data_IF_360620102273
#
_entry.id   IF_360620102273
#
_cell.length_a   1.000
_cell.length_b   1.000
_cell.length_c   1.000
_cell.angle_alpha   90.00
_cell.angle_beta   90.00
_cell.angle_gamma   90.00
#
_symmetry.space_group_name_H-M   'P 1'
#
loop_
_entity.id
_entity.type
_entity.pdbx_description
1 polymer ?
#
# COMPACT_ATOMS: atom_id res chain seq x y z
N UNK A 1 22.25 20.79 21.52
CA UNK A 1 23.68 20.60 21.29
C UNK A 1 24.43 19.25 21.68
N UNK A 2 24.83 17.89 21.53
CA UNK A 2 24.83 16.80 22.46
C UNK A 2 26.10 16.42 23.32
N UNK A 3 27.67 18.10 23.22
CA UNK A 3 28.37 17.83 24.21
C UNK A 3 27.97 17.51 25.50
N UNK A 4 26.95 17.13 26.06
CA UNK A 4 27.05 16.89 27.90
C UNK A 4 26.85 15.73 27.67
N UNK A 5 26.54 14.50 27.30
CA UNK A 5 26.82 13.45 27.21
C UNK A 5 28.32 12.50 26.43
N UNK A 6 28.71 13.07 25.56
CA UNK A 6 29.65 12.94 25.10
C UNK A 6 29.93 13.39 23.93
N UNK A 7 31.26 14.60 24.76
CA UNK A 7 32.11 15.39 24.78
C UNK A 7 32.69 15.91 23.66
N UNK A 8 33.27 14.35 22.95
CA UNK A 8 33.44 14.95 21.67
C UNK A 8 32.66 14.66 20.22
N UNK A 9 31.36 15.21 20.82
CA UNK A 9 29.84 15.06 19.81
C UNK A 9 29.33 16.89 20.27
N UNK A 10 30.36 17.37 18.96
CA UNK A 10 29.97 18.61 18.78
C UNK A 10 28.69 18.90 17.63
N UNK A 11 28.20 17.93 17.43
CA UNK A 11 26.94 18.01 16.77
C UNK A 11 25.82 19.01 17.21
N UNK A 12 25.39 19.46 15.83
CA UNK A 12 23.63 20.77 16.05
C UNK A 12 22.57 19.67 15.51
N UNK A 13 21.36 19.55 16.37
CA UNK A 13 20.31 18.93 15.46
C UNK A 13 19.63 20.46 15.17
N UNK A 14 18.82 20.71 14.08
CA UNK A 14 17.96 21.62 14.56
C UNK A 14 16.93 21.10 13.66
N UNK A 15 15.56 21.15 13.99
CA UNK A 15 14.30 20.42 14.03
C UNK A 15 13.45 21.24 13.69
N UNK A 16 12.08 20.65 12.61
CA UNK A 16 11.15 21.83 12.49
C UNK A 16 12.02 23.07 11.52
N UNK A 17 13.06 23.27 10.70
CA UNK A 17 13.51 24.32 9.84
C UNK A 17 12.32 24.92 9.50
N UNK A 18 12.78 26.38 9.30
CA UNK A 18 12.41 27.35 8.70
C UNK A 18 12.82 27.85 7.42
N UNK A 19 12.15 28.86 6.61
CA UNK A 19 13.35 29.72 5.58
C UNK A 19 14.16 30.42 6.75
N UNK A 20 13.62 30.99 8.15
CA UNK A 20 14.60 31.98 8.33
C UNK A 20 16.25 31.12 9.20
N UNK A 21 15.84 29.84 9.26
CA UNK A 21 17.00 28.66 8.96
C UNK A 21 18.12 28.98 8.52
N UNK A 22 17.76 29.10 7.14
CA UNK A 22 18.75 29.49 6.13
C UNK A 22 19.70 29.95 6.67
N UNK A 23 21.22 29.86 5.91
CA UNK A 23 22.03 30.38 6.86
C UNK A 23 23.47 29.39 6.97
N UNK A 24 24.52 30.57 7.37
CA UNK A 24 25.96 29.63 7.03
C UNK A 24 26.16 29.63 8.79
N UNK A 25 25.94 28.47 9.30
CA UNK A 25 26.25 28.05 10.71
C UNK A 25 27.76 27.92 10.56
N UNK A 26 28.68 28.11 12.03
CA UNK A 26 29.92 28.10 12.37
C UNK A 26 29.96 27.06 13.50
N UNK A 27 30.81 25.72 13.26
CA UNK A 27 31.53 25.64 14.67
C UNK A 27 32.55 26.15 15.18
N UNK A 28 32.92 26.32 16.59
CA UNK A 28 34.41 27.14 16.77
C UNK A 28 34.89 26.11 17.54
N UNK A 29 35.99 25.86 17.82
CA UNK A 29 36.79 25.03 18.72
C UNK A 29 37.81 25.51 19.06
N UNK A 30 37.77 26.40 20.55
CA UNK A 30 38.87 26.66 21.25
C UNK A 30 39.16 28.45 20.79
N UNK A 31 38.26 28.84 19.68
CA UNK A 31 39.15 30.27 19.13
C UNK A 31 39.92 29.84 18.00
N UNK A 32 40.06 27.83 17.86
CA UNK A 32 41.58 28.05 16.63
C UNK A 32 41.13 27.43 15.44
N UNK A 33 40.22 26.68 15.49
CA UNK A 33 39.67 26.12 14.22
C UNK A 33 38.20 26.49 14.16
N UNK A 34 37.50 26.42 12.98
CA UNK A 34 36.63 26.90 12.52
C UNK A 34 36.13 26.06 11.55
N UNK A 35 34.86 25.55 11.40
CA UNK A 35 34.18 24.53 10.45
C UNK A 35 33.14 25.88 10.32
N UNK A 36 32.62 26.04 8.90
CA UNK A 36 31.55 26.46 8.48
C UNK A 36 30.63 25.18 7.68
N UNK A 37 29.56 25.41 8.00
CA UNK A 37 28.32 24.04 6.84
C UNK A 37 27.01 25.93 6.51
N UNK A 38 26.99 25.51 5.49
CA UNK A 38 25.52 26.50 4.80
C UNK A 38 24.74 25.85 5.04
N UNK A 39 23.77 26.11 5.64
CA UNK A 39 22.42 25.20 5.38
C UNK A 39 21.64 26.28 4.62
N UNK A 40 20.56 25.42 3.69
CA UNK A 40 19.92 25.48 2.83
C UNK A 40 18.55 24.91 2.88
N UNK A 41 17.13 26.13 3.26
CA UNK A 41 15.74 25.44 3.69
C UNK A 41 15.29 25.57 2.48
N UNK A 42 14.98 24.52 1.84
CA UNK A 42 13.63 24.24 0.17
C UNK A 42 12.24 24.12 0.90
N UNK A 43 11.38 25.29 0.48
CA UNK A 43 10.27 24.64 0.97
C UNK A 43 9.59 24.05 -0.42
N UNK A 44 8.54 23.65 -0.20
CA UNK A 44 7.92 22.22 -0.58
C UNK A 44 7.72 23.11 -2.69
N UNK A 45 8.01 22.62 -3.68
CA UNK A 45 7.49 22.87 -5.33
C UNK A 45 6.83 21.15 -5.24
N UNK A 46 5.02 21.89 -5.79
CA UNK A 46 4.89 20.63 -6.25
C UNK A 46 4.53 20.23 -7.59
N UNK A 47 4.85 18.72 -7.82
CA UNK A 47 5.36 18.45 -8.52
C UNK A 47 4.25 18.66 -9.19
N UNK A 48 3.85 19.13 -10.89
CA UNK A 48 3.41 19.56 -12.15
C UNK A 48 2.73 17.86 -12.54
N UNK A 49 0.78 17.70 -11.85
CA UNK A 49 0.73 16.72 -12.51
C UNK A 49 -0.04 17.84 -13.27
N UNK A 50 0.09 17.73 -14.68
CA UNK A 50 -0.24 17.60 -15.94
C UNK A 50 -2.17 17.10 -15.73
N UNK A 51 -2.69 18.45 -16.13
CA UNK A 51 -4.47 18.70 -15.69
C UNK A 51 -5.13 17.43 -16.44
N UNK A 52 -5.00 16.22 -15.88
CA UNK A 52 -5.04 14.49 -16.05
C UNK A 52 -6.38 14.73 -15.67
N UNK A 53 -7.61 14.41 -16.67
CA UNK A 53 -8.83 13.90 -16.22
C UNK A 53 -8.58 12.02 -15.80
N UNK A 54 -8.90 12.21 -14.34
CA UNK A 54 -8.51 10.57 -14.17
C UNK A 54 -9.89 10.16 -14.18
N UNK A 55 -10.47 9.21 -15.24
CA UNK A 55 -11.34 8.49 -15.38
C UNK A 55 -11.43 7.10 -13.96
N UNK A 56 -12.64 7.27 -13.55
CA UNK A 56 -12.87 5.74 -12.97
C UNK A 56 -14.53 5.54 -12.81
N UNK A 57 -14.62 4.65 -12.04
CA UNK A 57 -16.06 3.58 -12.16
C UNK A 57 -16.50 3.52 -10.66
N UNK A 58 -17.92 3.80 -9.96
CA UNK A 58 -18.49 3.21 -9.44
C UNK A 58 -17.75 2.05 -8.64
N UNK A 59 -17.47 2.02 -7.13
CA UNK A 59 -17.36 0.92 -6.07
C UNK A 59 -15.50 1.01 -5.94
N UNK A 60 -14.73 1.62 -7.48
CA UNK A 60 -13.43 1.18 -7.30
C UNK A 60 -12.96 2.48 -6.27
N UNK A 61 -11.43 2.47 -6.76
CA UNK A 61 -10.31 3.78 -5.79
C UNK A 61 -10.08 4.18 -6.72
N UNK A 62 -9.31 5.92 -6.22
CA UNK A 62 -8.62 6.92 -7.17
C UNK A 62 -7.22 6.89 -6.09
N UNK A 63 -6.28 7.36 -7.04
CA UNK A 63 -5.27 7.92 -6.38
C UNK A 63 -4.95 9.59 -7.03
N UNK A 64 -5.34 10.33 -6.18
CA UNK A 64 -5.19 11.85 -6.93
C UNK A 64 -3.87 12.22 -6.44
N UNK A 65 -2.63 12.50 -7.31
CA UNK A 65 -1.46 12.49 -7.20
C UNK A 65 -1.22 13.92 -6.73
N UNK A 66 -0.48 14.31 -5.45
CA UNK A 66 0.29 15.44 -5.16
C UNK A 66 1.37 15.07 -4.10
N UNK A 67 2.83 15.98 -4.29
CA UNK A 67 3.89 15.31 -4.12
C UNK A 67 4.40 16.65 -4.31
N UNK A 68 5.63 16.75 -3.48
CA UNK A 68 6.71 17.50 -3.90
C UNK A 68 7.92 17.27 -4.13
N UNK A 69 8.63 18.06 -5.17
CA UNK A 69 9.58 17.51 -6.44
C UNK A 69 10.73 17.05 -5.25
N UNK A 70 11.37 17.71 -4.19
CA UNK A 70 11.64 17.22 -3.17
C UNK A 70 11.81 16.22 -2.23
N UNK A 71 12.27 15.05 -2.44
CA UNK A 71 11.76 13.84 -1.47
C UNK A 71 11.79 14.08 0.26
N UNK A 72 12.85 14.72 0.19
CA UNK A 72 13.27 15.50 1.52
C UNK A 72 12.63 16.46 2.08
N UNK A 73 11.19 17.01 1.56
CA UNK A 73 10.55 18.40 1.98
C UNK A 73 9.72 17.84 3.17
N UNK A 74 9.10 18.21 3.90
CA UNK A 74 7.99 18.03 4.83
C UNK A 74 7.00 19.82 4.82
N UNK A 75 6.09 19.50 4.08
CA UNK A 75 5.52 20.77 4.34
C UNK A 75 4.91 20.82 5.54
N UNK A 76 4.16 21.99 5.77
CA UNK A 76 3.83 22.66 7.61
C UNK A 76 2.34 21.83 7.79
N UNK A 77 2.01 22.09 6.75
CA UNK A 77 0.36 22.31 6.56
C UNK A 77 -0.17 21.54 4.95
N UNK A 78 -1.48 20.10 5.22
CA UNK A 78 -1.36 19.73 3.71
C UNK A 78 -3.34 19.82 3.96
N UNK A 79 -4.03 20.39 2.40
CA UNK A 79 -5.47 20.35 2.85
C UNK A 79 -5.64 19.83 1.52
N UNK A 80 -7.24 18.96 1.88
CA UNK A 80 -7.38 18.39 0.76
C UNK A 80 -8.94 18.83 0.70
N UNK A 81 -9.84 19.56 -0.58
CA UNK A 81 -11.19 19.77 -0.67
C UNK A 81 -11.50 19.25 -2.46
N UNK A 82 -13.21 19.18 -2.10
CA UNK A 82 -13.65 19.00 -3.35
C UNK A 82 -14.03 20.33 -3.76
N UNK A 83 -13.72 20.76 -4.65
CA UNK A 83 -13.91 22.50 -5.22
C UNK A 83 -15.31 22.70 -5.95
N UNK A 84 -15.95 21.10 -6.30
CA UNK A 84 -17.45 21.61 -7.09
C UNK A 84 -18.18 21.67 -5.92
N UNK A 85 -17.66 20.68 -4.51
CA UNK A 85 -18.37 20.84 -3.67
C UNK A 85 -18.37 21.98 -2.66
N UNK A 86 -18.41 23.27 -2.76
CA UNK A 86 -18.15 23.99 -2.19
C UNK A 86 -16.65 24.08 -1.43
N UNK A 87 -15.80 23.79 -1.94
CA UNK A 87 -14.26 23.32 -1.36
C UNK A 87 -14.93 22.46 0.13
N UNK A 88 -15.87 21.41 0.02
CA UNK A 88 -15.86 20.52 1.13
C UNK A 88 -14.39 20.03 1.60
N UNK A 89 -14.04 19.90 2.66
CA UNK A 89 -12.66 19.48 3.08
C UNK A 89 -12.87 17.85 3.24
N UNK A 90 -11.78 17.33 2.40
CA UNK A 90 -11.30 15.81 2.37
C UNK A 90 -10.94 15.13 3.26
N UNK A 91 -11.64 14.79 4.30
CA UNK A 91 -10.83 14.34 5.70
C UNK A 91 -11.64 13.61 5.87
N UNK A 92 -11.11 12.67 7.35
CA UNK A 92 -12.17 11.54 7.67
C UNK A 92 -12.78 12.01 9.09
N UNK A 93 -12.85 13.28 9.23
CA UNK A 93 -14.08 14.18 9.87
C UNK A 93 -15.54 14.39 9.36
N UNK A 94 -15.09 14.43 7.91
CA UNK A 94 -16.37 14.81 7.19
C UNK A 94 -17.26 13.67 6.20
N UNK A 95 -18.34 13.63 7.16
CA UNK A 95 -19.09 12.72 6.79
C UNK A 95 -18.93 11.96 5.31
N UNK A 96 -19.34 12.04 4.01
CA UNK A 96 -18.95 11.61 2.93
C UNK A 96 -17.52 11.25 3.03
N UNK A 97 -16.66 11.11 3.60
CA UNK A 97 -15.21 10.91 3.29
C UNK A 97 -14.32 9.72 4.03
N UNK A 98 -15.23 10.08 5.90
CA UNK A 98 -14.97 8.99 6.82
C UNK A 98 -15.08 7.68 6.42
N UNK A 99 -13.89 7.03 7.06
CA UNK A 99 -13.42 5.97 6.20
C UNK A 99 -13.24 5.29 5.09
N UNK A 100 -13.18 6.47 3.70
CA UNK A 100 -13.01 6.47 3.02
C UNK A 100 -11.57 6.67 2.10
N UNK A 101 -10.75 7.41 3.00
CA UNK A 101 -9.76 7.97 2.53
C UNK A 101 -7.86 7.45 3.41
N UNK A 102 -7.11 7.63 2.48
CA UNK A 102 -6.12 7.58 3.47
C UNK A 102 -4.63 8.42 2.23
N UNK A 103 -4.03 9.23 3.73
CA UNK A 103 -3.05 9.78 3.03
C UNK A 103 -1.29 8.94 3.72
N UNK A 104 -0.36 9.42 2.89
CA UNK A 104 0.87 8.79 2.43
C UNK A 104 1.98 9.38 2.87
N UNK A 105 1.52 10.61 4.01
CA UNK A 105 2.63 11.80 4.12
C UNK A 105 2.89 11.69 5.65
N UNK A 106 2.56 10.80 6.59
CA UNK A 106 2.85 9.99 7.86
C UNK A 106 4.66 9.32 7.51
N UNK A 107 4.80 8.37 6.16
CA UNK A 107 5.98 7.48 6.28
C UNK A 107 6.13 8.26 4.84
N UNK A 108 5.98 8.83 4.14
CA UNK A 108 6.70 9.80 2.92
C UNK A 108 6.30 11.17 2.94
N UNK A 109 6.72 11.95 3.72
CA UNK A 109 6.22 13.40 4.25
C UNK A 109 6.46 14.22 2.66
N UNK A 110 7.14 14.10 1.39
CA UNK A 110 6.59 14.26 0.58
C UNK A 110 5.93 13.83 -0.73
N UNK A 111 5.10 12.56 0.15
CA UNK A 111 4.31 11.85 -0.94
C UNK A 111 2.73 12.83 -0.17
N UNK A 112 2.15 14.13 -0.79
CA UNK A 112 0.65 13.58 -0.33
C UNK A 112 -0.31 13.98 -0.89
N UNK A 113 -0.28 12.38 -2.07
CA UNK A 113 -1.18 12.33 -2.85
C UNK A 113 -2.40 11.48 -1.48
N UNK A 114 -3.40 11.41 -2.12
CA UNK A 114 -4.74 11.36 -1.60
C UNK A 114 -5.01 9.56 -2.43
N UNK A 115 -5.48 8.86 -1.56
CA UNK A 115 -6.42 7.41 -2.17
C UNK A 115 -7.86 7.89 -1.36
N UNK A 116 -8.91 7.56 -2.58
CA UNK A 116 -9.89 7.24 -2.12
C UNK A 116 -10.95 5.89 -2.34
N UNK A 117 -11.14 5.61 -1.35
CA UNK A 117 -12.13 4.78 -1.69
C UNK A 117 -13.29 4.46 -2.01
N UNK A 118 -14.10 3.53 -2.35
CA UNK A 118 -15.35 2.98 -2.32
C UNK A 118 -15.97 4.12 -3.39
N UNK A 119 -15.51 4.44 -4.48
CA UNK A 119 -16.22 5.76 -5.28
C UNK A 119 -17.80 5.51 -5.66
N UNK A 120 -18.10 6.90 -5.91
CA UNK A 120 -19.73 7.15 -5.50
C UNK A 120 -19.81 8.09 -7.36
N UNK A 121 -21.05 7.90 -7.54
CA UNK A 121 -21.40 9.67 -8.57
C UNK A 121 -20.92 10.71 -7.91
N UNK A 122 -20.90 11.02 -6.64
CA UNK A 122 -20.69 12.13 -5.85
C UNK A 122 -19.41 12.13 -5.77
N UNK A 123 -18.93 11.78 -5.79
CA UNK A 123 -17.19 11.57 -5.44
C UNK A 123 -16.97 12.78 -7.02
N UNK A 124 -17.50 12.70 -8.04
CA UNK A 124 -17.02 13.54 -9.57
C UNK A 124 -17.11 14.76 -9.34
N UNK A 125 -15.67 15.37 -10.03
CA UNK A 125 -15.54 16.57 -9.90
C UNK A 125 -14.10 17.08 -9.37
N UNK A 126 -13.57 18.18 -9.26
CA UNK A 126 -12.46 18.92 -8.69
C UNK A 126 -11.91 18.56 -7.94
N UNK A 127 -10.52 18.01 -7.43
CA UNK A 127 -9.96 17.93 -5.91
C UNK A 127 -9.09 18.98 -6.19
N UNK A 128 -8.72 19.73 -5.24
CA UNK A 128 -7.52 21.08 -4.69
C UNK A 128 -6.58 19.93 -3.48
N UNK A 129 -5.27 20.04 -3.68
CA UNK A 129 -4.35 19.74 -3.10
C UNK A 129 -3.51 20.74 -2.30
N UNK A 130 -3.45 21.67 -1.36
CA UNK A 130 -3.12 22.62 -0.97
C UNK A 130 -2.20 22.83 -0.05
N UNK A 131 -0.94 23.46 -0.09
CA UNK A 131 0.29 22.82 0.71
C UNK A 131 0.83 24.27 1.54
N UNK A 132 0.75 24.44 2.86
CA UNK A 132 1.31 25.36 3.21
C UNK A 132 0.25 26.75 3.20
N UNK A 133 -0.45 26.87 2.63
CA UNK A 133 -1.85 27.66 2.83
C UNK A 133 -1.57 28.59 1.63
N UNK A 134 -1.04 28.34 1.05
CA UNK A 134 -0.14 29.39 -0.38
C UNK A 134 -0.08 28.47 -1.97
N UNK A 135 0.71 27.39 -1.76
CA UNK A 135 0.81 27.02 -3.18
C UNK A 135 -0.55 25.45 -3.22
N UNK A 136 -0.63 25.70 -4.66
CA UNK A 136 -1.87 24.31 -4.84
C UNK A 136 -1.92 23.74 -6.12
N UNK A 137 -2.26 22.57 -6.46
CA UNK A 137 -2.86 21.59 -7.82
C UNK A 137 -4.04 21.03 -7.66
N UNK A 138 -4.95 20.87 -8.20
CA UNK A 138 -5.59 20.62 -8.83
C UNK A 138 -6.50 19.46 -9.70
N UNK A 139 -6.76 18.30 -9.84
CA UNK A 139 -7.32 17.34 -10.33
C UNK A 139 -8.90 17.21 -10.28
N UNK A 140 -8.60 16.59 -11.61
CA UNK A 140 -10.33 16.29 -11.95
C UNK A 140 -10.68 14.64 -12.30
N UNK A 141 -11.22 14.10 -10.93
CA UNK A 141 -12.17 13.24 -11.49
C UNK A 141 -13.49 13.07 -12.03
N UNK A 142 -13.47 11.86 -12.85
CA UNK A 142 -14.90 11.61 -13.37
C UNK A 142 -14.91 10.30 -13.40
N UNK A 143 -16.49 9.93 -12.86
CA UNK A 143 -16.55 8.39 -12.05
C UNK A 143 -17.69 8.30 -13.00
N UNK A 144 -17.55 7.33 -14.22
CA UNK A 144 -18.75 7.34 -15.06
C UNK A 144 -19.36 6.56 -14.55
N UNK A 145 -20.55 5.70 -15.02
CA UNK A 145 -20.91 4.43 -15.06
C UNK A 145 -20.34 3.06 -15.92
N UNK A 146 -20.19 2.40 -15.69
CA UNK A 146 -19.91 1.06 -16.74
C UNK A 146 -21.53 0.98 -17.41
N UNK A 147 -21.75 2.01 -18.90
CA UNK A 147 -22.45 1.79 -19.57
C UNK A 147 -21.65 0.39 -20.86
N UNK A 148 -22.36 -0.91 -20.43
CA UNK A 148 -22.05 -1.97 -21.08
C UNK A 148 -23.12 -1.60 -22.54
N UNK A 149 -22.61 -1.28 -23.21
CA UNK A 149 -22.66 -1.00 -25.01
C UNK A 149 -23.22 -2.54 -25.46
N UNK A 150 -24.47 -3.03 -25.01
CA UNK A 150 -25.41 -3.99 -25.26
C UNK A 150 -25.71 -3.38 -26.84
N UNK A 151 -24.54 -3.77 -28.11
CA UNK A 151 -24.80 -3.40 -29.21
C UNK A 151 -26.27 -3.50 -29.55
N UNK A 152 -27.37 -2.62 -29.52
CA UNK A 152 -28.67 -2.86 -30.24
C UNK A 152 -28.66 -3.84 -31.31
N UNK A 153 -28.95 -5.07 -31.28
CA UNK A 153 -29.57 -5.81 -32.98
C UNK A 153 -30.68 -5.21 -33.25
N UNK A 154 -30.39 -4.12 -34.29
CA UNK A 154 -31.04 -4.19 -35.42
C UNK A 154 -31.79 -4.56 -35.55
N UNK A 155 -33.16 -4.44 -35.32
CA UNK A 155 -34.50 -5.49 -36.21
C UNK A 155 -34.01 -5.27 -37.44
N UNK A 156 -33.36 -6.65 -38.18
CA UNK A 156 -33.48 -6.70 -39.40
C UNK A 156 -34.77 -6.68 -39.88
N UNK A 157 -35.61 -6.44 -41.05
CA UNK A 157 -36.28 -6.98 -41.27
C UNK A 157 -35.70 -7.85 -42.64
N UNK A 158 -35.67 -9.29 -42.98
CA UNK A 158 -35.06 -9.68 -43.89
C UNK A 158 -34.58 -11.00 -43.73
N UNK A 159 -36.18 -12.23 -44.54
CA UNK A 159 -35.65 -13.48 -44.79
C UNK A 159 -35.00 -15.01 -44.24
N UNK A 160 -35.42 -15.95 -44.31
CA UNK A 160 -35.30 -17.09 -43.91
C UNK A 160 -33.56 -17.67 -44.42
N UNK A 161 -32.68 -17.13 -43.81
CA UNK A 161 -31.20 -17.51 -44.23
C UNK A 161 -30.41 -18.11 -43.18
N UNK A 162 -29.98 -19.01 -42.59
CA UNK A 162 -29.29 -19.80 -42.10
C UNK A 162 -27.90 -19.09 -41.52
N UNK A 163 -27.79 -18.24 -40.52
CA UNK A 163 -27.14 -17.81 -39.63
C UNK A 163 -26.29 -18.77 -38.98
N UNK A 164 -25.21 -19.43 -39.06
CA UNK A 164 -24.58 -20.34 -37.91
C UNK A 164 -24.30 -19.97 -37.26
N UNK A 165 -24.52 -19.37 -35.94
CA UNK A 165 -23.74 -18.86 -34.53
C UNK A 165 -22.72 -19.79 -34.03
N UNK A 166 -21.38 -19.39 -34.26
CA UNK A 166 -20.23 -20.13 -33.76
C UNK A 166 -20.44 -19.77 -32.21
N UNK A 167 -20.92 -20.65 -31.27
CA UNK A 167 -20.91 -20.63 -30.09
C UNK A 167 -19.82 -20.93 -29.54
N UNK A 168 -19.23 -20.59 -28.56
CA UNK A 168 -17.80 -21.06 -28.43
C UNK A 168 -18.29 -22.18 -27.43
N UNK A 169 -17.69 -23.01 -28.02
CA UNK A 169 -18.07 -24.59 -27.16
C UNK A 169 -17.52 -24.41 -25.87
N UNK A 170 -18.22 -23.98 -25.01
CA UNK A 170 -18.01 -24.16 -23.26
C UNK A 170 -17.61 -25.67 -22.89
N UNK A 171 -18.05 -27.08 -23.74
CA UNK A 171 -17.37 -28.14 -23.78
C UNK A 171 -15.99 -28.45 -23.85
N UNK A 172 -15.21 -27.89 -24.66
CA UNK A 172 -13.67 -27.66 -24.24
C UNK A 172 -13.00 -27.18 -22.91
N UNK A 173 -13.78 -26.36 -21.94
CA UNK A 173 -13.32 -26.19 -20.57
C UNK A 173 -13.15 -27.08 -19.59
N UNK A 174 -14.49 -27.12 -19.64
CA UNK A 174 -15.06 -28.68 -18.46
C UNK A 174 -14.13 -29.51 -18.29
N UNK A 175 -13.60 -30.52 -19.39
CA UNK A 175 -12.44 -31.59 -19.42
C UNK A 175 -11.41 -31.20 -18.52
N UNK A 176 -11.01 -29.86 -18.93
CA UNK A 176 -9.44 -29.39 -19.01
C UNK A 176 -9.56 -29.21 -17.04
N UNK A 177 -11.11 -28.05 -16.72
CA UNK A 177 -10.78 -28.14 -15.37
C UNK A 177 -10.95 -29.03 -14.62
N UNK A 178 -11.90 -30.42 -14.84
CA UNK A 178 -11.56 -31.70 -14.67
C UNK A 178 -10.81 -32.55 -14.00
N UNK A 179 -9.76 -32.74 -15.50
CA UNK A 179 -8.09 -33.02 -15.36
C UNK A 179 -7.19 -32.81 -14.10
N UNK A 180 -7.31 -30.47 -14.02
CA UNK A 180 -6.72 -30.06 -13.16
C UNK A 180 -7.09 -30.54 -11.59
N UNK A 181 -8.13 -30.34 -11.38
CA UNK A 181 -9.20 -30.95 -10.13
C UNK A 181 -8.51 -32.37 -9.63
N UNK A 182 -8.83 -33.40 -10.87
CA UNK A 182 -8.27 -35.07 -10.45
C UNK A 182 -7.11 -34.84 -10.11
N UNK A 183 -6.14 -34.45 -11.37
CA UNK A 183 -4.18 -34.34 -10.79
C UNK A 183 -3.90 -33.70 -9.36
N UNK A 184 -4.81 -32.49 -8.96
CA UNK A 184 -5.08 -31.71 -7.47
C UNK A 184 -5.10 -32.73 -6.79
N UNK A 185 -6.26 -33.86 -6.76
CA UNK A 185 -6.80 -35.25 -5.64
C UNK A 185 -5.56 -35.85 -5.37
N UNK A 186 -4.87 -36.29 -6.12
CA UNK A 186 -3.82 -37.19 -6.40
C UNK A 186 -2.54 -36.95 -5.88
N UNK A 187 -2.03 -35.67 -6.34
CA UNK A 187 -0.83 -35.02 -5.33
C UNK A 187 -1.22 -34.90 -4.19
N UNK A 188 -2.56 -34.63 -3.81
CA UNK A 188 -3.01 -34.72 -2.28
C UNK A 188 -2.99 -35.98 -1.67
N UNK A 189 -3.38 -36.98 -2.24
CA UNK A 189 -3.65 -38.34 -2.07
C UNK A 189 -2.27 -38.56 -1.68
N UNK A 190 -1.34 -38.71 -2.56
CA UNK A 190 -0.03 -38.68 -2.94
C UNK A 190 1.31 -38.37 -1.69
N UNK A 191 0.78 -37.13 -1.34
CA UNK A 191 1.72 -36.87 -0.32
C UNK A 191 1.01 -37.11 1.23
N UNK A 192 -0.27 -36.70 1.59
CA UNK A 192 -0.83 -37.73 2.54
C UNK A 192 -0.44 -39.16 2.46
N UNK A 193 -0.17 -39.87 1.76
CA UNK A 193 0.23 -41.41 1.68
C UNK A 193 1.83 -41.49 2.40
N UNK A 194 2.37 -40.82 1.09
CA UNK A 194 3.94 -40.44 1.91
C UNK A 194 4.10 -39.92 3.34
N UNK A 195 3.50 -39.11 3.50
CA UNK A 195 3.15 -38.61 5.24
C UNK A 195 2.95 -39.83 5.89
N UNK A 196 1.78 -40.68 5.63
CA UNK A 196 0.99 -41.54 6.55
C UNK A 196 2.54 -42.87 6.20
N UNK A 197 2.71 -43.43 5.47
CA UNK A 197 3.74 -44.11 5.59
C UNK A 197 4.91 -43.83 5.84
N UNK A 198 5.23 -42.64 6.11
CA UNK A 198 6.74 -42.20 7.06
C UNK A 198 6.18 -42.25 8.40
N UNK A 199 5.04 -41.89 8.86
CA UNK A 199 4.53 -42.44 10.37
C UNK A 199 4.62 -43.23 10.80
N UNK A 200 4.29 -44.42 9.99
CA UNK A 200 4.24 -45.63 9.84
C UNK A 200 5.11 -46.28 10.06
N UNK A 201 6.69 -45.75 9.46
CA UNK A 201 8.10 -46.05 9.47
C UNK A 201 8.53 -45.58 10.99
N UNK A 202 7.97 -44.26 11.34
CA UNK A 202 8.84 -44.08 12.94
C UNK A 202 7.86 -44.75 13.67
N UNK A 203 6.35 -45.44 13.69
CA UNK A 203 6.56 -45.99 14.45
C UNK A 203 7.01 -47.52 14.80
N UNK A 204 7.44 -47.98 14.25
CA UNK A 204 8.33 -50.08 14.08
C UNK A 204 9.53 -49.52 14.95
N UNK A 205 9.88 -48.48 15.05
CA UNK A 205 11.54 -48.65 15.51
C UNK A 205 11.12 -48.12 17.25
N UNK A 206 10.05 -48.43 18.23
CA UNK A 206 10.13 -47.71 19.25
C UNK A 206 9.89 -49.29 20.09
N UNK A 207 10.50 -50.91 19.89
CA UNK A 207 10.98 -51.45 20.77
C UNK A 207 12.04 -51.64 21.70
N UNK A 208 12.34 -51.79 22.87
CA UNK A 208 13.19 -52.53 23.19
C UNK A 208 14.33 -51.74 23.91
N UNK A 209 15.18 -51.16 24.57
CA UNK A 209 15.42 -51.74 26.15
C UNK A 209 14.99 -50.45 27.27
N UNK A 210 14.18 -51.15 28.26
CA UNK A 210 14.27 -50.80 29.49
C UNK A 210 15.05 -51.74 30.36
N UNK A 211 16.44 -51.23 30.56
CA UNK A 211 17.21 -52.28 31.89
C UNK A 211 16.96 -51.84 33.70
N UNK A 212 15.93 -52.90 33.96
CA UNK A 212 16.35 -53.15 35.13
C UNK A 212 17.38 -53.06 36.09
N UNK A 213 17.76 -52.64 36.72
CA UNK A 213 18.10 -52.33 37.94
C UNK A 213 17.66 -53.07 39.52
N UNK A 214 17.93 -54.15 39.89
CA UNK A 214 18.02 -54.96 40.58
C UNK A 214 18.65 -54.14 42.03
N UNK A 215 18.79 -53.70 43.20
CA UNK A 215 19.13 -53.45 44.31
C UNK A 215 19.58 -54.78 45.36
N UNK A 216 20.33 -55.04 45.45
CA UNK A 216 20.73 -55.81 46.56
C UNK A 216 20.54 -55.35 48.01
N UNK A 217 19.53 -55.92 48.83
CA UNK A 217 19.26 -55.85 50.17
C UNK A 217 20.07 -56.91 50.85
N UNK A 218 20.39 -56.75 52.34
CA UNK A 218 20.87 -57.71 53.44
C UNK A 218 22.72 -57.97 53.24
N UNK A 219 23.24 -57.67 54.34
CA UNK A 219 22.78 -57.80 55.92
C UNK A 219 24.24 -57.48 56.56
N UNK A 220 24.79 -56.52 57.61
CA UNK A 220 24.56 -56.68 59.26
C UNK A 220 25.94 -57.63 59.56
N UNK A 221 26.13 -56.90 60.87
CA UNK A 221 27.66 -56.67 61.58
C UNK A 221 28.96 -56.77 61.29
N UNK A 222 29.77 -56.18 62.22
CA UNK A 222 30.13 -55.99 63.17
C UNK A 222 30.56 -54.30 63.77
#
# INVERSE_FOLDING_TARGET
MFNEKHPANLSLLLANLTEQDEGLYRCTINNKTSISMRLNVKDCTLSNSQENQIVRYPGGSVLLPCSCTDPQTRPVSIKWEHVDSNGTEVSNITERYAGRIHMFNEKHPANLSLLLFNLTKQDNGTYRCTINNEKSISMKLNVKDCTLSSSQETPIVGQPGNTTFETKNWTYWTPILSCVFLILLLLLGATAYIFCKHRKGMNKSTHVYMHTRKHPANTMYS
#
